data_IF_125879139278
#
_entry.id   IF_125879139278
#
_cell.length_a   1.000
_cell.length_b   1.000
_cell.length_c   1.000
_cell.angle_alpha   90.00
_cell.angle_beta   90.00
_cell.angle_gamma   90.00
#
_symmetry.space_group_name_H-M   'P 1'
#
loop_
_entity.id
_entity.type
_entity.pdbx_description
1 polymer ?
#
# COMPACT_ATOMS: atom_id res chain seq x y z
N UNK A 1 28.22 -24.66 16.49
CA UNK A 1 27.61 -24.93 15.22
C UNK A 1 26.72 -24.88 14.90
N UNK A 2 25.90 -23.42 14.44
CA UNK A 2 24.65 -23.51 14.52
C UNK A 2 23.91 -23.32 13.37
N UNK A 3 23.45 -24.34 13.00
CA UNK A 3 22.46 -24.52 11.95
C UNK A 3 20.83 -23.66 12.02
N UNK A 4 20.62 -22.89 12.90
CA UNK A 4 19.38 -22.53 12.96
C UNK A 4 18.42 -21.75 12.40
N UNK A 5 19.59 -20.90 11.37
CA UNK A 5 19.21 -19.48 11.11
C UNK A 5 18.40 -19.33 9.58
N UNK A 6 18.58 -20.63 8.64
CA UNK A 6 18.00 -20.56 7.38
C UNK A 6 16.79 -20.98 7.18
N UNK A 7 16.34 -21.47 7.72
CA UNK A 7 14.58 -22.35 8.14
C UNK A 7 13.66 -20.86 7.99
N UNK A 8 13.66 -20.46 8.31
CA UNK A 8 12.85 -19.08 8.57
C UNK A 8 12.13 -18.16 7.48
N UNK A 9 13.81 -17.93 6.54
CA UNK A 9 14.00 -17.18 5.70
C UNK A 9 12.85 -17.10 4.44
N UNK A 10 13.09 -18.71 4.59
CA UNK A 10 12.49 -19.33 3.01
C UNK A 10 10.83 -19.53 3.25
N UNK A 11 10.42 -19.92 4.72
CA UNK A 11 8.85 -19.98 4.71
C UNK A 11 8.24 -18.07 4.99
N UNK A 12 8.69 -17.38 5.30
CA UNK A 12 8.37 -16.13 5.44
C UNK A 12 8.39 -16.06 3.99
N UNK A 13 9.74 -15.71 3.34
CA UNK A 13 9.56 -15.75 2.03
C UNK A 13 8.54 -15.84 0.50
N UNK A 14 8.90 -17.57 0.70
CA UNK A 14 7.05 -18.20 0.16
C UNK A 14 5.77 -17.60 0.64
N UNK A 15 5.60 -16.84 1.76
CA UNK A 15 4.32 -16.54 2.10
C UNK A 15 4.23 -15.06 1.66
N UNK A 16 5.06 -14.34 1.53
CA UNK A 16 4.77 -12.70 1.00
C UNK A 16 4.74 -13.19 -0.62
N UNK A 17 5.72 -13.86 -1.65
CA UNK A 17 5.28 -14.35 -2.64
C UNK A 17 3.45 -15.11 -3.01
N UNK A 18 2.90 -15.67 -2.68
CA UNK A 18 1.91 -16.29 -2.44
C UNK A 18 0.84 -15.17 -2.12
N UNK A 19 0.78 -14.31 -1.22
CA UNK A 19 0.18 -13.04 -0.78
C UNK A 19 0.04 -12.56 -1.57
N UNK A 20 1.56 -11.57 -2.74
CA UNK A 20 1.06 -11.09 -3.93
C UNK A 20 0.42 -11.78 -5.02
N UNK A 21 0.51 -13.62 -5.10
CA UNK A 21 -0.56 -13.63 -6.12
C UNK A 21 -1.70 -13.75 -6.02
N UNK A 22 -1.94 -13.89 -4.67
CA UNK A 22 -3.33 -13.49 -4.37
C UNK A 22 -4.35 -12.84 -3.93
N UNK A 23 -3.42 -11.22 -3.79
CA UNK A 23 -3.59 -9.73 -4.05
C UNK A 23 -4.25 -10.00 -5.30
N UNK A 24 -3.51 -9.82 -6.54
CA UNK A 24 -3.63 -9.67 -8.17
C UNK A 24 -4.38 -10.70 -8.23
N UNK A 25 -5.10 -11.94 -7.89
CA UNK A 25 -5.84 -12.58 -8.41
C UNK A 25 -6.87 -11.54 -7.96
N UNK A 26 -7.29 -11.51 -6.78
CA UNK A 26 -8.34 -10.52 -5.95
C UNK A 26 -8.77 -9.54 -6.93
N UNK A 27 -7.47 -9.06 -7.15
CA UNK A 27 -7.47 -7.30 -7.98
C UNK A 27 -8.67 -7.75 -9.38
N UNK A 28 -7.69 -9.12 -10.20
CA UNK A 28 -8.12 -9.12 -11.61
C UNK A 28 -9.72 -9.44 -11.48
N UNK A 29 -10.21 -10.15 -10.58
CA UNK A 29 -11.81 -10.53 -9.87
C UNK A 29 -12.73 -9.45 -9.79
N UNK A 30 -12.11 -8.57 -9.58
CA UNK A 30 -12.72 -7.08 -9.05
C UNK A 30 -13.31 -6.11 -10.83
N UNK A 31 -11.67 -6.02 -11.22
CA UNK A 31 -12.42 -5.82 -12.85
C UNK A 31 -13.15 -6.66 -13.66
N UNK A 32 -13.40 -7.57 -13.19
CA UNK A 32 -14.17 -8.36 -14.14
C UNK A 32 -16.08 -7.75 -14.16
N UNK A 33 -16.23 -7.72 -15.48
CA UNK A 33 -17.91 -7.13 -15.88
C UNK A 33 -18.72 -7.48 -14.82
N UNK A 34 -19.33 -7.73 -13.96
CA UNK A 34 -20.06 -8.21 -13.14
C UNK A 34 -21.41 -7.26 -12.67
N UNK A 35 -22.85 -7.50 -11.86
CA UNK A 35 -23.78 -6.49 -11.56
C UNK A 35 -23.18 -5.98 -10.04
N UNK A 36 -24.03 -4.62 -10.42
CA UNK A 36 -23.63 -3.38 -9.31
C UNK A 36 -22.97 -4.62 -8.33
N UNK A 37 -24.64 -4.88 -7.95
CA UNK A 37 -23.89 -5.76 -6.32
C UNK A 37 -23.12 -6.75 -5.98
N UNK A 38 -22.55 -7.24 -7.07
CA UNK A 38 -21.31 -8.48 -7.07
C UNK A 38 -20.39 -7.40 -7.23
N UNK A 39 -20.25 -6.42 -7.42
CA UNK A 39 -18.80 -5.28 -7.74
C UNK A 39 -18.76 -5.09 -6.23
N UNK A 40 -19.58 -4.51 -5.60
CA UNK A 40 -19.31 -3.98 -3.96
C UNK A 40 -18.95 -5.00 -2.92
N UNK A 41 -19.38 -5.71 -3.27
CA UNK A 41 -18.42 -7.44 -2.33
C UNK A 41 -17.44 -8.02 -2.95
N UNK A 42 -16.86 -7.74 -4.11
CA UNK A 42 -15.44 -7.83 -4.28
C UNK A 42 -14.52 -6.77 -3.98
N UNK A 43 -15.17 -5.67 -3.85
CA UNK A 43 -13.96 -4.33 -3.35
C UNK A 43 -14.10 -4.59 -2.01
N UNK A 44 -14.68 -4.93 -1.10
CA UNK A 44 -14.84 -4.87 0.13
C UNK A 44 -13.92 -6.49 0.37
N UNK A 45 -13.98 -7.48 -0.24
CA UNK A 45 -13.43 -8.61 -0.05
C UNK A 45 -11.35 -7.66 -0.40
N UNK A 46 -11.32 -7.32 -1.76
CA UNK A 46 -9.97 -7.16 -1.36
C UNK A 46 -9.55 -5.83 -1.25
N UNK A 47 -10.34 -5.19 -0.36
CA UNK A 47 -9.35 -4.56 0.77
C UNK A 47 -9.46 -4.87 2.24
N UNK A 48 -9.67 -6.13 2.10
CA UNK A 48 -9.89 -6.82 3.63
C UNK A 48 -8.32 -7.66 3.36
N UNK A 49 -8.37 -8.31 2.09
CA UNK A 49 -7.07 -8.93 2.08
C UNK A 49 -5.88 -7.83 1.88
N UNK A 50 -5.73 -6.44 1.43
CA UNK A 50 -4.76 -5.81 1.69
C UNK A 50 -4.31 -5.31 2.67
N UNK A 51 -5.87 -4.87 3.94
CA UNK A 51 -5.28 -4.87 5.10
C UNK A 51 -4.98 -5.61 6.34
N UNK A 52 -5.10 -7.10 5.85
CA UNK A 52 -4.38 -8.19 6.58
C UNK A 52 -3.38 -7.80 6.17
N UNK A 53 -2.87 -8.20 4.59
CA UNK A 53 -1.91 -7.95 4.51
C UNK A 53 -0.70 -7.07 5.21
N UNK A 54 -1.13 -5.73 5.17
CA UNK A 54 -0.70 -4.36 5.65
C UNK A 54 -0.39 -5.45 7.29
N UNK A 55 -1.21 -5.33 8.07
CA UNK A 55 -1.50 -5.74 9.51
C UNK A 55 -0.07 -6.96 9.70
N UNK A 56 0.37 -7.87 8.66
CA UNK A 56 0.89 -8.99 8.52
C UNK A 56 2.23 -8.24 8.29
N UNK A 57 2.53 -7.39 7.53
CA UNK A 57 4.00 -6.63 6.97
C UNK A 57 4.34 -7.54 5.68
N UNK A 58 3.18 -7.87 4.94
CA UNK A 58 3.41 -8.80 3.72
C UNK A 58 3.37 -7.81 2.32
N UNK A 59 2.81 -6.65 2.42
CA UNK A 59 2.83 -5.98 1.64
C UNK A 59 4.11 -5.02 1.02
N UNK A 60 4.31 -5.69 -0.29
CA UNK A 60 5.40 -4.97 -1.17
C UNK A 60 5.02 -3.58 -1.42
N UNK A 61 6.02 -2.26 -2.15
CA UNK A 61 5.87 -1.28 -2.59
C UNK A 61 4.87 -0.95 -3.49
N UNK A 62 4.96 -2.20 -4.00
CA UNK A 62 3.64 -2.19 -5.71
C UNK A 62 2.65 -2.46 -5.26
N UNK A 63 2.68 -3.55 -3.93
CA UNK A 63 0.95 -3.73 -3.25
C UNK A 63 0.56 -2.22 -2.79
N UNK A 64 1.58 -1.79 -2.39
CA UNK A 64 1.01 -0.15 -1.50
C UNK A 64 0.52 0.80 -2.57
N UNK A 65 1.51 0.74 -3.49
CA UNK A 65 0.91 1.45 -4.74
C UNK A 65 -0.62 1.31 -5.06
N UNK A 66 -0.60 -0.07 -5.54
CA UNK A 66 -1.63 -0.42 -6.36
C UNK A 66 -2.74 -0.49 -5.10
N UNK A 67 -2.73 -0.53 -3.72
CA UNK A 67 -3.84 -0.48 -3.18
C UNK A 67 -3.83 1.41 -2.30
N UNK A 68 -3.62 2.14 -2.73
CA UNK A 68 -3.84 3.45 -2.61
C UNK A 68 -4.62 4.12 -3.67
N UNK A 69 -4.01 3.78 -4.89
CA UNK A 69 -5.18 3.29 -6.34
C UNK A 69 -6.00 3.20 -6.38
N UNK A 70 -6.20 2.12 -5.61
CA UNK A 70 -7.66 1.20 -5.44
C UNK A 70 -8.98 1.80 -4.70
N UNK A 71 -8.30 2.46 -3.39
CA UNK A 71 -8.84 2.85 -2.29
C UNK A 71 -9.33 4.87 -3.02
N UNK A 72 -8.49 5.08 -3.68
CA UNK A 72 -8.71 6.51 -4.23
C UNK A 72 -9.88 6.35 -5.06
N UNK A 73 -9.86 5.30 -6.06
CA UNK A 73 -10.88 5.12 -7.16
C UNK A 73 -11.79 4.95 -6.77
N UNK A 74 -12.09 4.24 -5.42
CA UNK A 74 -13.35 3.60 -5.06
C UNK A 74 -13.42 4.88 -3.74
N UNK A 75 -13.31 5.63 -4.05
CA UNK A 75 -13.59 6.98 -2.91
C UNK A 75 -13.44 7.22 -1.59
N UNK A 76 -12.23 5.99 -1.26
CA UNK A 76 -12.62 6.22 0.25
C UNK A 76 -10.80 6.57 0.64
N UNK A 77 -11.01 7.74 0.65
CA UNK A 77 -9.62 8.96 0.47
C UNK A 77 -9.16 8.85 1.89
N UNK A 78 -9.57 8.81 2.82
CA UNK A 78 -9.32 8.92 4.49
C UNK A 78 -8.52 7.43 4.58
N UNK A 79 -9.20 6.40 3.96
CA UNK A 79 -8.68 5.50 3.98
C UNK A 79 -6.92 5.05 3.30
N UNK A 80 -7.23 5.80 1.97
CA UNK A 80 -6.08 5.80 1.33
C UNK A 80 -4.98 6.80 1.48
N UNK A 81 -5.17 7.28 2.61
CA UNK A 81 -4.24 8.49 3.56
C UNK A 81 -3.35 7.86 4.56
N UNK A 82 -4.56 7.12 5.69
CA UNK A 82 -3.62 6.05 5.86
C UNK A 82 -3.04 5.32 5.60
N UNK A 83 -3.60 4.64 4.87
CA UNK A 83 -2.56 3.88 4.17
C UNK A 83 -0.97 4.55 3.38
N UNK A 84 -1.20 5.38 3.01
CA UNK A 84 -0.39 6.09 2.36
C UNK A 84 0.50 6.74 3.41
N UNK A 85 0.65 7.18 4.83
CA UNK A 85 1.05 7.57 5.55
C UNK A 85 1.97 6.09 5.97
N UNK A 86 1.35 5.11 6.25
CA UNK A 86 1.90 3.79 6.58
C UNK A 86 3.35 3.29 5.79
N UNK A 87 2.44 3.53 4.22
CA UNK A 87 3.80 2.87 3.51
C UNK A 87 4.74 3.84 3.55
N UNK A 88 5.07 5.14 3.62
CA UNK A 88 6.13 5.93 3.82
C UNK A 88 6.48 5.54 5.06
N UNK A 89 6.36 5.03 6.03
CA UNK A 89 6.70 4.67 7.46
C UNK A 89 7.69 2.84 7.01
N UNK A 90 7.24 2.11 6.15
CA UNK A 90 7.61 0.81 6.02
C UNK A 90 8.74 1.22 4.56
N UNK A 91 8.44 1.84 3.46
CA UNK A 91 9.23 2.02 2.22
C UNK A 91 9.42 3.46 2.31
N UNK A 92 10.08 4.33 3.16
CA UNK A 92 10.91 5.65 3.65
C UNK A 92 11.41 6.20 2.59
N UNK A 93 12.01 5.55 1.72
CA UNK A 93 12.83 6.02 0.59
C UNK A 93 12.08 5.59 -1.06
N UNK A 94 11.37 5.42 -0.79
CA UNK A 94 10.27 5.33 -2.24
C UNK A 94 9.65 6.64 -2.52
N UNK A 95 10.34 7.62 -3.87
CA UNK A 95 9.54 8.52 -4.38
C UNK A 95 8.29 8.32 -4.40
N UNK A 96 8.25 6.70 -5.02
CA UNK A 96 6.65 6.80 -6.08
C UNK A 96 5.62 7.22 -4.61
N UNK A 97 5.71 6.38 -3.12
CA UNK A 97 4.61 6.21 -2.35
C UNK A 97 5.03 7.93 -1.44
N UNK A 98 6.01 8.87 -1.46
CA UNK A 98 6.17 9.87 -1.06
C UNK A 98 5.13 10.53 -2.24
N UNK A 99 5.04 10.63 -3.31
CA UNK A 99 4.46 11.15 -4.46
C UNK A 99 2.78 10.74 -4.22
N UNK A 100 2.62 9.70 -4.41
CA UNK A 100 1.11 9.21 -3.55
C UNK A 100 0.46 9.73 -1.91
N UNK A 101 1.48 10.05 -1.28
CA UNK A 101 0.74 10.45 -0.30
C UNK A 101 1.20 11.70 -0.70
N UNK A 102 1.55 12.72 -0.85
CA UNK A 102 1.39 14.33 -1.12
C UNK A 102 0.70 14.53 -1.91
N UNK A 103 0.05 13.53 -2.87
CA UNK A 103 -1.07 13.64 -3.80
C UNK A 103 -2.15 13.66 -2.91
N UNK A 104 -2.30 12.73 -2.09
CA UNK A 104 -3.41 12.65 -1.16
C UNK A 104 -3.90 13.72 -0.17
N UNK A 105 -2.77 14.08 0.38
CA UNK A 105 -2.71 15.45 0.71
C UNK A 105 -3.21 16.57 0.18
N UNK A 106 -3.01 16.59 -0.78
CA UNK A 106 -3.88 17.81 -1.67
C UNK A 106 -5.18 17.76 -1.96
N UNK A 107 -5.56 16.14 -2.45
CA UNK A 107 -7.15 15.64 -2.50
C UNK A 107 -7.89 15.57 -1.80
N UNK A 108 -7.56 15.69 -0.24
CA UNK A 108 -8.21 15.90 0.98
C UNK A 108 -8.45 17.01 1.73
N UNK A 109 -7.75 18.19 1.07
CA UNK A 109 -7.77 19.53 1.41
C UNK A 109 -7.09 19.67 2.31
N UNK A 110 -5.68 19.29 3.01
CA UNK A 110 -4.84 19.75 3.97
C UNK A 110 -4.37 20.90 3.66
N UNK A 111 -3.85 21.60 5.17
CA UNK A 111 -3.15 22.97 4.77
C UNK A 111 -2.32 22.83 3.92
N UNK A 112 -1.73 23.89 3.29
CA UNK A 112 -0.48 24.38 2.37
C UNK A 112 0.68 24.17 3.85
N UNK A 113 0.86 24.62 4.43
CA UNK A 113 2.04 24.69 5.49
C UNK A 113 2.22 22.91 5.89
N UNK A 114 1.34 22.24 5.98
CA UNK A 114 0.99 20.44 6.21
C UNK A 114 1.82 20.17 4.66
N UNK A 115 1.35 20.44 4.08
CA UNK A 115 1.84 20.03 2.39
C UNK A 115 3.48 20.19 2.22
N UNK A 116 3.63 21.26 2.87
CA UNK A 116 4.69 21.87 2.69
C UNK A 116 5.93 20.95 3.77
N UNK A 117 5.34 21.05 4.99
CA UNK A 117 5.89 20.18 6.15
C UNK A 117 6.48 18.60 5.03
N UNK A 118 5.37 17.97 4.32
CA UNK A 118 5.31 16.79 4.64
C UNK A 118 6.02 16.65 3.33
N UNK A 119 6.13 17.96 2.25
CA UNK A 119 7.43 17.15 0.98
C UNK A 119 8.68 17.51 1.52
N UNK A 120 9.09 18.79 2.44
CA UNK A 120 10.48 18.59 3.21
C UNK A 120 11.02 17.65 3.96
N UNK A 121 9.86 16.75 4.71
CA UNK A 121 10.40 15.41 5.07
C UNK A 121 10.48 14.95 4.32
N UNK A 122 9.98 14.73 2.63
CA UNK A 122 10.25 13.51 1.80
C UNK A 122 11.56 13.62 1.29
N UNK A 123 11.69 15.07 0.86
CA UNK A 123 12.99 15.11 0.26
C UNK A 123 14.18 15.16 1.12
N UNK A 124 13.96 15.37 2.58
CA UNK A 124 15.10 14.77 3.33
C UNK A 124 15.32 13.47 3.29
N UNK A 125 14.28 12.46 3.11
CA UNK A 125 15.07 11.29 3.51
C UNK A 125 15.24 10.39 2.73
N UNK A 126 14.48 10.99 1.17
CA UNK A 126 14.93 10.57 0.08
C UNK A 126 16.60 11.13 -1.01
N UNK A 127 16.73 12.26 -0.16
CA UNK A 127 18.02 12.72 -0.67
C UNK A 127 19.28 11.77 0.03
N UNK A 128 18.90 11.65 1.53
CA UNK A 128 19.74 11.10 2.10
C UNK A 128 20.62 8.97 1.62
N UNK A 129 20.34 8.78 0.79
CA UNK A 129 20.62 7.58 -0.03
C UNK A 129 21.43 7.93 -1.36
N UNK A 130 21.14 8.93 -1.52
CA UNK A 130 21.60 9.13 -3.43
C UNK A 130 23.23 9.65 -3.26
#
# INVERSE_FOLDING_TARGET
MSHSCYCNIIFDSCHGEMWGLYIKQCIELMKEKTGTGIKQKRIEKVLNVFNDGSKRQLLTEELYIQWIDILVNVGLLKKAEETGCESVKNYCTSVKLWKKRLLLAVQTGKLEDDILKLFNSAKKVVNEKT
#
